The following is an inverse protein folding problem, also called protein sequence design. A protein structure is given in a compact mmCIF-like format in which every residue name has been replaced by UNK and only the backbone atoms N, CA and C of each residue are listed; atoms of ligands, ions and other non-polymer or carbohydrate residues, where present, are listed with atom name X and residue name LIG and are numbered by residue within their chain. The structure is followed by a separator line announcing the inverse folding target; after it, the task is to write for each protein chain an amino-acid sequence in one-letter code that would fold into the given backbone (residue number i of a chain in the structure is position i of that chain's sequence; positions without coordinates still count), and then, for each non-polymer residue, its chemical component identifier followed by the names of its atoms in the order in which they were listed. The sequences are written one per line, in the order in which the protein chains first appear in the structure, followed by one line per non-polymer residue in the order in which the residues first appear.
data_IF_855958811022
#
_entry.id   IF_855958811022
#
_cell.length_a   1.000
_cell.length_b   1.000
_cell.length_c   1.000
_cell.angle_alpha   90.00
_cell.angle_beta   90.00
_cell.angle_gamma   90.00
#
_symmetry.space_group_name_H-M   'P 1'
#
loop_
_entity.id
_entity.type
_entity.pdbx_description
1 polymer ?
#
# COMPACT_ATOMS: atom_id res chain seq x y z
N UNK A 1 28.42 11.10 26.58
CA UNK A 1 27.73 11.00 27.19
C UNK A 1 26.66 10.11 26.62
N UNK A 2 26.48 8.83 26.60
CA UNK A 2 25.89 7.89 25.89
C UNK A 2 24.79 7.55 27.01
N UNK A 3 23.54 8.23 26.28
CA UNK A 3 22.20 7.51 27.45
C UNK A 3 21.54 6.90 26.42
N UNK A 4 21.02 5.87 26.41
CA UNK A 4 20.15 4.90 25.57
C UNK A 4 18.80 5.42 25.56
N UNK A 5 17.88 5.04 25.21
CA UNK A 5 16.76 4.67 24.86
C UNK A 5 16.41 3.52 23.36
N UNK A 6 16.32 2.30 24.21
CA UNK A 6 15.58 1.14 23.62
C UNK A 6 14.88 1.37 24.12
N UNK A 7 13.75 2.18 22.95
CA UNK A 7 11.99 2.06 23.32
C UNK A 7 11.64 1.19 22.35
N UNK A 8 11.66 -0.46 22.18
CA UNK A 8 10.91 -1.10 21.25
C UNK A 8 9.67 -0.92 21.46
N UNK A 9 8.57 -0.39 21.51
CA UNK A 9 7.60 -0.20 21.42
C UNK A 9 7.36 -1.04 19.89
N UNK A 10 6.16 -1.30 20.40
CA UNK A 10 5.53 -2.63 19.44
C UNK A 10 5.53 -2.01 18.27
N UNK A 11 6.08 -2.61 16.61
CA UNK A 11 6.01 -2.22 15.32
C UNK A 11 4.66 -1.95 14.66
N UNK A 12 4.18 -0.56 14.89
CA UNK A 12 3.07 -0.61 14.17
C UNK A 12 2.80 -0.40 13.31
N UNK A 13 2.05 -0.89 12.18
CA UNK A 13 2.14 -0.87 10.72
C UNK A 13 2.09 1.08 10.14
N UNK A 14 3.74 1.13 9.32
CA UNK A 14 3.38 2.58 8.74
C UNK A 14 4.70 3.49 9.66
N UNK A 15 5.14 2.55 10.83
CA UNK A 15 6.37 3.65 11.86
C UNK A 15 7.04 3.42 10.96
N UNK A 16 7.97 3.21 10.05
CA UNK A 16 9.34 2.74 9.26
C UNK A 16 9.94 4.19 9.16
N UNK A 17 11.24 5.07 9.60
CA UNK A 17 11.85 5.84 9.60
C UNK A 17 12.15 6.23 7.64
N UNK A 18 12.38 7.18 7.69
CA UNK A 18 12.67 7.79 6.36
C UNK A 18 13.94 7.75 6.43
N UNK A 19 14.52 8.30 4.74
CA UNK A 19 15.91 7.80 4.60
C UNK A 19 16.65 9.68 5.07
N UNK A 20 15.75 10.39 5.43
CA UNK A 20 16.01 11.36 5.89
C UNK A 20 15.34 11.68 7.50
N UNK A 21 16.11 11.86 8.84
CA UNK A 21 15.66 11.73 9.87
C UNK A 21 14.44 13.12 9.63
N UNK A 22 14.55 14.29 9.60
CA UNK A 22 13.76 15.25 8.91
C UNK A 22 12.23 14.67 7.98
N UNK A 23 11.99 13.91 7.52
CA UNK A 23 11.26 13.59 7.01
C UNK A 23 10.18 11.91 7.63
N UNK A 24 10.96 11.80 8.41
CA UNK A 24 10.06 10.21 9.07
C UNK A 24 8.55 10.95 10.14
N UNK A 25 8.54 11.88 10.58
CA UNK A 25 7.29 12.39 11.19
C UNK A 25 6.25 12.29 10.10
N UNK A 26 6.71 12.92 8.67
CA UNK A 26 6.19 13.46 7.65
C UNK A 26 5.63 11.87 6.67
N UNK A 27 6.40 10.63 6.66
CA UNK A 27 6.11 9.29 6.15
C UNK A 27 5.21 9.22 7.31
N UNK A 28 5.59 8.79 8.70
CA UNK A 28 4.50 8.50 9.25
C UNK A 28 2.63 8.75 9.53
N UNK A 29 2.85 9.84 9.22
CA UNK A 29 1.47 10.48 8.62
C UNK A 29 0.51 10.22 7.39
N UNK A 30 1.60 9.81 6.34
CA UNK A 30 1.37 9.72 4.81
C UNK A 30 1.07 7.88 5.16
N UNK A 31 1.83 7.24 5.96
CA UNK A 31 2.07 5.59 5.76
C UNK A 31 0.60 5.40 6.51
N UNK A 32 0.24 5.76 7.46
CA UNK A 32 -1.23 5.75 8.27
C UNK A 32 -2.04 5.71 7.41
N UNK A 33 -2.29 7.36 6.95
CA UNK A 33 -3.41 7.15 5.49
C UNK A 33 -3.53 6.39 4.72
N UNK A 34 -2.42 5.95 4.17
CA UNK A 34 -2.32 4.92 3.01
C UNK A 34 -2.69 3.64 3.48
N UNK A 35 -2.35 3.32 4.68
CA UNK A 35 -2.69 1.96 5.05
C UNK A 35 -4.02 1.49 5.22
N UNK A 36 -4.79 2.47 5.71
CA UNK A 36 -6.43 2.60 6.30
C UNK A 36 -6.95 2.85 4.75
N UNK A 37 -6.38 3.95 3.73
CA UNK A 37 -7.09 3.91 2.23
C UNK A 37 -6.83 2.24 1.44
N UNK A 38 -5.56 1.83 1.50
CA UNK A 38 -5.42 0.86 0.81
C UNK A 38 -6.11 -0.84 1.37
N UNK A 39 -6.05 -0.78 2.48
CA UNK A 39 -6.80 -2.18 3.03
C UNK A 39 -8.68 -1.65 2.43
N UNK A 40 -9.18 -0.82 2.48
CA UNK A 40 -10.50 -0.44 1.70
C UNK A 40 -10.44 -0.81 0.31
N UNK A 41 -9.37 -0.38 -0.40
CA UNK A 41 -9.09 -0.92 -1.55
C UNK A 41 -8.77 -2.09 -1.79
N UNK A 42 -8.13 -3.28 -1.44
CA UNK A 42 -8.11 -4.47 -1.52
C UNK A 42 -9.49 -5.33 -1.27
N UNK A 43 -10.38 -4.61 -0.22
CA UNK A 43 -11.50 -5.75 0.10
C UNK A 43 -12.65 -5.22 -0.95
N UNK A 44 -12.53 -3.72 -1.77
CA UNK A 44 -13.24 -3.51 -2.28
C UNK A 44 -12.55 -4.34 -3.67
N UNK A 45 -11.38 -4.47 -4.11
CA UNK A 45 -10.89 -4.86 -5.63
C UNK A 45 -11.11 -6.50 -5.39
N UNK A 46 -10.62 -7.61 -4.23
CA UNK A 46 -10.53 -8.61 -4.50
C UNK A 46 -12.04 -9.69 -3.90
N UNK A 47 -12.95 -8.54 -4.16
CA UNK A 47 -14.30 -9.18 -3.39
C UNK A 47 -14.36 -10.43 -2.48
N UNK A 48 -14.45 -9.75 -0.98
CA UNK A 48 -14.51 -10.46 -0.32
C UNK A 48 -14.09 -11.70 0.29
N UNK A 49 -12.68 -12.39 -0.33
CA UNK A 49 -12.49 -13.42 -0.49
C UNK A 49 -11.09 -13.62 0.88
N UNK A 50 -10.88 -12.56 1.37
CA UNK A 50 -10.36 -12.79 2.48
C UNK A 50 -11.42 -12.22 4.09
N UNK A 51 -12.43 -12.96 4.16
CA UNK A 51 -12.69 -12.83 5.71
C UNK A 51 -12.24 -14.35 6.56
N UNK A 52 -11.34 -13.68 7.22
CA UNK A 52 -11.13 -14.37 8.45
C UNK A 52 -10.64 -15.90 8.49
N UNK A 53 -9.18 -16.28 9.25
CA UNK A 53 -9.14 -17.53 9.62
C UNK A 53 -10.37 -18.18 10.81
N UNK A 54 -11.26 -19.15 10.05
CA UNK A 54 -11.99 -19.86 10.77
C UNK A 54 -11.87 -21.34 10.40
N UNK A 55 -10.92 -21.74 11.58
CA UNK A 55 -10.78 -23.06 12.16
C UNK A 55 -12.07 -23.24 12.71
N UNK A 56 -12.95 -24.21 12.32
CA UNK A 56 -14.21 -24.77 12.49
C UNK A 56 -15.61 -25.07 11.75
N UNK A 57 -15.00 -26.58 11.75
CA UNK A 57 -16.05 -27.50 10.88
C UNK A 57 -17.35 -27.11 10.19
N UNK A 58 -17.70 -27.38 8.75
CA UNK A 58 -18.85 -27.79 8.32
C UNK A 58 -18.64 -27.78 6.59
N UNK A 59 -19.02 -29.37 6.61
CA UNK A 59 -18.65 -29.78 4.85
C UNK A 59 -20.10 -30.27 4.28
N UNK A 60 -20.94 -28.99 3.53
CA UNK A 60 -22.03 -29.69 2.55
C UNK A 60 -22.87 -28.42 2.33
N UNK A 61 -22.53 -27.56 2.07
CA UNK A 61 -22.87 -26.38 1.34
C UNK A 61 -22.02 -25.66 -0.02
N UNK A 62 -21.31 -26.05 -0.25
CA UNK A 62 -20.21 -25.26 -1.36
C UNK A 62 -20.29 -25.54 -2.95
N UNK A 63 -22.08 -25.85 -3.23
CA UNK A 63 -22.17 -25.84 -4.58
C UNK A 63 -23.24 -24.77 -4.87
N UNK A 64 -24.08 -24.12 -4.22
CA UNK A 64 -24.36 -22.89 -4.31
C UNK A 64 -24.52 -21.46 -3.91
N UNK A 65 -23.43 -20.90 -3.83
CA UNK A 65 -22.80 -19.72 -3.96
C UNK A 65 -21.49 -19.66 -5.04
N UNK A 66 -21.36 -20.60 -5.77
CA UNK A 66 -20.90 -20.13 -6.82
C UNK A 66 -21.72 -20.06 -8.23
N UNK A 67 -22.75 -19.97 -8.29
CA UNK A 67 -23.64 -19.06 -9.11
C UNK A 67 -24.78 -17.66 -8.89
N UNK A 68 -23.64 -17.03 -7.82
CA UNK A 68 -24.12 -15.14 -7.81
C UNK A 68 -22.30 -14.95 -8.16
N UNK A 69 -21.84 -15.51 -8.41
CA UNK A 69 -20.35 -14.66 -9.22
C UNK A 69 -20.66 -13.75 -9.88
N UNK A 70 -21.05 -13.89 -10.76
CA UNK A 70 -21.15 -12.80 -12.24
C UNK A 70 -22.03 -11.31 -12.12
N UNK A 71 -23.03 -11.43 -11.29
CA UNK A 71 -23.74 -10.06 -11.03
C UNK A 71 -23.03 -8.82 -10.03
N UNK A 72 -22.44 -8.75 -10.89
CA UNK A 72 -21.54 -7.23 -9.65
C UNK A 72 -21.15 -6.37 -10.74
N UNK A 73 -21.02 -5.94 -11.96
CA UNK A 73 -20.01 -5.65 -13.28
C UNK A 73 -20.81 -3.66 -13.02
N UNK A 74 -21.12 -3.02 -12.27
CA UNK A 74 -21.55 -2.21 -12.41
C UNK A 74 -20.94 -0.87 -10.72
N UNK A 75 -21.22 -1.65 -9.98
CA UNK A 75 -21.20 -1.39 -8.86
C UNK A 75 -20.02 -1.33 -7.86
N UNK A 76 -19.47 -2.49 -8.35
CA UNK A 76 -18.12 -2.53 -8.41
C UNK A 76 -16.93 -1.66 -8.41
N UNK A 77 -16.84 -1.09 -9.58
CA UNK A 77 -16.48 -0.33 -10.70
C UNK A 77 -16.80 0.88 -9.99
N UNK A 78 -18.12 1.49 -9.43
CA UNK A 78 -18.04 2.73 -9.17
C UNK A 78 -17.81 2.92 -7.88
N UNK A 79 -17.81 1.74 -6.92
CA UNK A 79 -17.04 1.76 -5.81
C UNK A 79 -15.73 1.80 -5.58
N UNK A 80 -14.79 1.28 -6.65
CA UNK A 80 -13.09 1.66 -6.79
C UNK A 80 -13.05 2.67 -7.02
N UNK A 81 -14.02 3.43 -8.34
CA UNK A 81 -13.30 4.77 -8.80
C UNK A 81 -13.24 5.89 -7.60
N UNK A 82 -15.08 5.58 -6.99
CA UNK A 82 -14.94 6.65 -5.51
C UNK A 82 -13.79 6.20 -4.57
N UNK A 83 -13.46 4.91 -4.25
CA UNK A 83 -11.91 4.83 -3.55
C UNK A 83 -10.73 5.61 -4.18
N UNK A 84 -10.60 5.33 -5.15
CA UNK A 84 -9.62 6.11 -5.97
C UNK A 84 -9.29 7.50 -5.80
N UNK A 85 -10.98 8.08 -6.04
CA UNK A 85 -10.74 9.64 -5.72
C UNK A 85 -10.89 10.05 -4.36
N UNK A 86 -11.11 9.16 -2.98
CA UNK A 86 -11.13 9.65 -1.70
C UNK A 86 -9.59 9.24 -1.52
N UNK A 87 -8.81 8.92 -2.03
CA UNK A 87 -7.13 9.04 -1.95
C UNK A 87 -6.57 10.23 -2.41
N UNK A 88 -7.01 11.32 -2.88
CA UNK A 88 -6.51 12.36 -3.21
C UNK A 88 -7.07 13.36 -2.40
N UNK A 89 -7.87 13.32 -1.70
CA UNK A 89 -8.86 14.21 -0.69
C UNK A 89 -8.29 13.93 0.68
N UNK A 90 -8.39 12.39 0.94
CA UNK A 90 -7.39 11.73 2.50
C UNK A 90 -6.30 11.74 2.66
N UNK A 91 -5.59 11.57 1.42
CA UNK A 91 -4.02 11.06 1.61
C UNK A 91 -3.52 12.04 0.44
N UNK A 92 -3.94 12.83 -0.45
CA UNK A 92 -3.04 13.56 -1.59
C UNK A 92 -2.25 14.33 -0.49
N UNK A 93 -2.80 15.67 0.44
CA UNK A 93 -1.71 16.86 0.82
C UNK A 93 -0.85 15.68 1.49
N UNK A 94 -1.06 14.73 2.63
CA UNK A 94 0.22 14.70 3.54
C UNK A 94 1.30 13.93 2.15
N UNK A 95 1.26 13.23 1.28
CA UNK A 95 1.95 13.05 -0.09
C UNK A 95 2.70 13.50 -0.35
N UNK A 96 2.07 14.48 -0.71
CA UNK A 96 2.73 15.83 -1.30
C UNK A 96 3.85 16.37 -0.52
N UNK A 97 3.55 17.04 0.88
CA UNK A 97 4.59 17.36 1.95
C UNK A 97 5.38 16.19 2.33
N UNK A 98 5.05 14.91 2.45
CA UNK A 98 6.56 13.74 2.48
C UNK A 98 6.81 13.81 0.78
N UNK A 99 6.61 13.74 -0.03
CA UNK A 99 7.53 13.95 -1.23
C UNK A 99 8.53 14.58 -1.58
N UNK A 100 7.50 16.27 -1.18
CA UNK A 100 8.56 17.71 -1.62
C UNK A 100 9.73 17.21 -0.77
N UNK A 101 9.71 16.88 0.61
CA UNK A 101 10.69 16.45 1.65
C UNK A 101 11.98 15.16 0.86
N UNK A 102 10.92 14.27 0.53
CA UNK A 102 11.98 13.28 0.17
C UNK A 102 13.16 13.98 -0.90
N UNK A 103 12.53 14.17 -2.14
CA UNK A 103 12.81 14.77 -2.91
C UNK A 103 13.92 16.04 -2.72
N UNK A 104 14.04 17.09 -2.05
CA UNK A 104 14.98 17.81 -1.09
C UNK A 104 16.20 16.56 -0.91
N UNK A 105 15.96 15.52 -0.30
CA UNK A 105 16.58 14.74 0.53
C UNK A 105 17.70 13.73 -0.70
N UNK A 106 16.64 13.33 -1.75
CA UNK A 106 17.58 12.35 -3.20
C UNK A 106 18.14 13.57 -3.50
N UNK A 107 18.10 14.90 -4.03
CA UNK A 107 19.09 16.08 -4.54
C UNK A 107 20.29 16.26 -3.50
N UNK A 108 20.67 16.20 -2.25
CA UNK A 108 21.04 15.90 -1.23
C UNK A 108 22.08 15.04 -1.63
N UNK A 109 21.54 13.73 -1.87
CA UNK A 109 22.66 12.61 -1.71
C UNK A 109 22.72 12.62 -2.96
N UNK A 110 22.37 13.16 -3.92
CA UNK A 110 22.86 12.99 -5.58
C UNK A 110 22.67 11.76 -6.28
N UNK A 111 21.25 11.15 -5.70
CA UNK A 111 20.58 10.10 -6.62
C UNK A 111 19.74 10.30 -7.18
N UNK A 112 19.21 11.61 -7.63
CA UNK A 112 18.43 12.20 -8.64
C UNK A 112 18.20 11.03 -9.95
N UNK A 113 19.70 10.65 -10.54
CA UNK A 113 19.63 10.49 -11.88
C UNK A 113 19.64 9.20 -12.14
N UNK A 114 19.96 8.56 -10.52
CA UNK A 114 20.14 6.78 -10.62
C UNK A 114 18.91 6.61 -10.22
N UNK A 115 17.78 7.29 -9.66
CA UNK A 115 16.46 6.94 -9.65
C UNK A 115 15.73 7.18 -10.52
N UNK A 116 16.04 8.16 -11.45
CA UNK A 116 15.00 8.77 -12.76
C UNK A 116 15.32 7.65 -13.84
N UNK A 117 16.59 7.65 -13.83
CA UNK A 117 16.96 5.78 -14.81
C UNK A 117 16.01 4.92 -14.63
N UNK A 118 16.22 4.33 -12.79
CA UNK A 118 15.37 3.21 -12.36
C UNK A 118 13.82 3.25 -12.97
N UNK A 119 13.22 4.37 -12.57
CA UNK A 119 12.27 4.51 -12.71
C UNK A 119 11.78 3.99 -14.27
N UNK A 120 12.59 4.70 -15.12
CA UNK A 120 11.66 4.26 -16.70
C UNK A 120 12.41 3.02 -16.94
N UNK A 121 12.93 1.90 -16.49
CA UNK A 121 13.12 0.75 -16.74
C UNK A 121 12.12 -0.44 -16.26
N UNK A 122 11.38 -1.04 -17.18
CA UNK A 122 9.93 -2.13 -16.90
C UNK A 122 10.74 -3.73 -16.73
N UNK A 123 10.94 -4.17 -14.91
CA UNK A 123 11.37 -5.21 -15.17
C UNK A 123 10.75 -6.23 -15.09
N UNK A 124 9.33 -6.14 -15.35
CA UNK A 124 8.46 -7.01 -15.88
C UNK A 124 8.30 -7.88 -17.26
N UNK A 125 9.13 -6.95 -18.12
CA UNK A 125 9.49 -7.48 -19.65
C UNK A 125 10.13 -7.92 -20.13
N UNK A 126 11.66 -8.51 -18.92
CA UNK A 126 12.47 -8.93 -19.43
C UNK A 126 12.68 -10.43 -18.06
N UNK A 127 11.81 -10.73 -18.00
CA UNK A 127 11.44 -12.12 -17.74
C UNK A 127 11.51 -13.43 -18.67
N UNK A 128 12.69 -14.04 -19.28
CA UNK A 128 12.46 -15.12 -19.85
C UNK A 128 11.80 -16.30 -19.33
N UNK A 129 10.58 -16.67 -19.83
CA UNK A 129 10.11 -17.96 -19.68
C UNK A 129 10.69 -18.82 -19.27
N UNK A 130 10.65 -19.35 -17.64
CA UNK A 130 11.13 -20.18 -17.17
C UNK A 130 11.28 -21.54 -17.76
N UNK A 131 12.03 -22.26 -18.55
CA UNK A 131 11.92 -23.11 -19.52
C UNK A 131 11.73 -24.69 -18.49
N UNK A 132 9.92 -25.19 -18.95
CA UNK A 132 9.51 -26.07 -18.26
C UNK A 132 10.37 -27.40 -18.06
#
# INVERSE_FOLDING_TARGET
MDTGQDKIEGFTLGQMNSMSSECTHLKQKYDRCFHNWFKSYLEASTGSLVGSEQYGKDSESRRARRTSLFTSSESDSQKLESLRARYETDCGALFAEYRNCIQHALKEKGLEEAIEKARQENPFLSQPSRPL
#
